data_IF_413609568630
#
_entry.id   IF_413609568630
#
_cell.length_a   1.000
_cell.length_b   1.000
_cell.length_c   1.000
_cell.angle_alpha   90.00
_cell.angle_beta   90.00
_cell.angle_gamma   90.00
#
_symmetry.space_group_name_H-M   'P 1'
#
loop_
_entity.id
_entity.type
_entity.pdbx_description
1 polymer ?
#
# COMPACT_ATOMS: atom_id res chain seq x y z
N UNK A 1 9.05 15.19 -2.77
CA UNK A 1 10.11 15.69 -3.93
C UNK A 1 9.51 14.61 -5.10
N UNK A 2 9.45 13.57 -4.90
CA UNK A 2 8.91 12.49 -6.13
C UNK A 2 7.64 12.60 -6.75
N UNK A 3 7.25 13.35 -5.87
CA UNK A 3 5.68 13.72 -6.96
C UNK A 3 6.13 15.09 -7.87
N UNK A 4 6.84 15.98 -7.51
CA UNK A 4 7.12 17.25 -8.27
C UNK A 4 8.06 16.71 -9.43
N UNK A 5 8.62 15.47 -9.11
CA UNK A 5 9.88 15.50 -10.47
C UNK A 5 8.96 14.87 -11.19
N UNK A 6 7.91 13.92 -10.90
CA UNK A 6 7.54 13.08 -12.30
C UNK A 6 6.10 13.50 -12.05
N UNK A 7 5.41 14.84 -11.83
CA UNK A 7 4.26 15.36 -12.14
C UNK A 7 3.29 14.39 -11.47
N UNK A 8 3.10 13.89 -10.40
CA UNK A 8 2.66 12.81 -9.91
C UNK A 8 1.55 13.79 -8.63
N UNK A 9 0.47 13.00 -7.98
CA UNK A 9 -0.54 13.68 -7.05
C UNK A 9 -0.03 12.39 -5.79
N UNK A 10 0.06 13.34 -4.78
CA UNK A 10 0.73 12.77 -3.55
C UNK A 10 -0.45 12.83 -2.62
N UNK A 11 -0.89 12.12 -1.76
CA UNK A 11 -2.08 12.23 -0.15
C UNK A 11 -1.67 11.58 0.84
N UNK A 12 -1.69 11.94 1.40
CA UNK A 12 -1.35 10.96 3.26
C UNK A 12 -2.87 10.89 3.56
N UNK A 13 -2.83 9.49 4.18
CA UNK A 13 -4.07 8.77 4.85
C UNK A 13 -3.75 9.25 6.26
N UNK A 14 -4.15 9.79 6.99
CA UNK A 14 -4.01 10.15 8.70
C UNK A 14 -4.92 9.15 9.38
N UNK A 15 -4.29 8.62 10.50
CA UNK A 15 -5.09 7.90 11.50
C UNK A 15 -6.20 9.13 12.40
N UNK A 16 -6.30 10.03 11.95
CA UNK A 16 -6.52 11.33 13.03
C UNK A 16 -8.40 10.88 12.89
N UNK A 17 -8.85 10.78 14.40
CA UNK A 17 -10.41 11.05 14.55
C UNK A 17 -10.60 12.87 14.30
N UNK A 18 -11.88 13.18 14.12
CA UNK A 18 -12.40 14.24 13.54
C UNK A 18 -11.54 15.65 14.74
N UNK A 19 -11.57 15.08 15.62
CA UNK A 19 -10.94 16.07 17.04
C UNK A 19 -9.11 16.27 17.07
N UNK A 20 -8.84 15.81 16.39
CA UNK A 20 -7.32 15.30 16.12
C UNK A 20 -6.97 15.67 14.19
N UNK A 21 -7.66 15.99 13.80
CA UNK A 21 -7.20 16.44 12.39
C UNK A 21 -6.75 17.21 12.18
N UNK A 22 -6.63 18.69 12.80
CA UNK A 22 -6.13 20.03 12.58
C UNK A 22 -4.83 19.68 13.26
N UNK A 23 -4.36 18.89 14.17
CA UNK A 23 -3.10 18.94 14.78
C UNK A 23 -2.54 18.36 13.97
N UNK A 24 -2.93 16.80 13.23
CA UNK A 24 -2.30 15.69 12.31
C UNK A 24 -1.78 16.62 11.16
N UNK A 25 -2.76 17.88 10.30
CA UNK A 25 -2.67 18.03 9.36
C UNK A 25 -2.00 19.17 9.00
N UNK A 26 -1.89 20.10 10.38
CA UNK A 26 -0.39 20.72 10.18
C UNK A 26 0.72 20.57 10.50
N UNK A 27 0.81 18.95 11.45
CA UNK A 27 2.31 18.19 11.33
C UNK A 27 2.83 17.55 9.88
N UNK A 28 1.85 17.17 9.63
CA UNK A 28 2.49 16.64 7.92
C UNK A 28 2.39 17.68 7.17
N UNK A 29 1.64 18.89 6.91
CA UNK A 29 2.02 20.09 6.51
C UNK A 29 3.07 20.39 6.56
N UNK A 30 3.74 20.70 8.02
CA UNK A 30 5.22 21.10 8.04
C UNK A 30 6.15 20.17 7.61
N UNK A 31 5.98 18.81 7.97
CA UNK A 31 7.05 17.90 7.24
C UNK A 31 7.23 17.71 5.94
N UNK A 32 5.89 17.93 4.67
CA UNK A 32 6.14 17.70 3.64
C UNK A 32 6.64 18.86 3.28
N UNK A 33 7.03 20.56 3.64
CA UNK A 33 7.52 21.75 3.33
C UNK A 33 6.65 21.97 2.21
N UNK A 34 5.23 21.58 2.02
CA UNK A 34 4.34 22.41 0.83
C UNK A 34 3.05 22.93 1.35
N UNK A 35 2.11 24.04 0.68
CA UNK A 35 1.40 24.70 1.24
C UNK A 35 -0.34 23.82 0.85
N UNK A 36 0.27 23.09 0.13
CA UNK A 36 -1.38 22.52 0.28
C UNK A 36 -0.93 20.41 0.01
N UNK A 37 -1.06 19.82 1.17
CA UNK A 37 -1.64 18.44 0.86
C UNK A 37 -2.85 17.60 0.92
N UNK A 38 -2.86 17.24 -0.17
CA UNK A 38 -4.13 16.35 -0.11
C UNK A 38 -3.98 15.14 1.29
N UNK A 39 -4.83 15.88 2.05
CA UNK A 39 -4.70 14.99 3.61
C UNK A 39 -6.29 14.47 3.76
N UNK A 40 -6.19 13.24 4.08
CA UNK A 40 -7.62 12.34 4.02
C UNK A 40 -7.73 11.64 5.73
N UNK A 41 -8.41 12.31 6.40
CA UNK A 41 -8.83 11.76 7.65
C UNK A 41 -9.32 10.26 7.77
N UNK A 42 -9.25 9.45 8.78
CA UNK A 42 -9.76 8.59 9.10
C UNK A 42 -11.24 8.64 9.57
N UNK A 43 -12.11 8.30 8.33
CA UNK A 43 -13.77 8.14 9.35
C UNK A 43 -14.20 6.77 9.50
N UNK A 44 -14.27 6.88 10.91
CA UNK A 44 -15.45 5.35 11.05
C UNK A 44 -16.36 4.89 10.07
N UNK A 45 -16.89 5.80 9.47
CA UNK A 45 -18.23 5.50 8.73
C UNK A 45 -17.84 5.11 7.13
N UNK A 46 -16.44 5.40 6.84
CA UNK A 46 -16.28 5.98 5.32
C UNK A 46 -14.82 4.94 4.92
N UNK A 47 -14.15 4.35 5.65
CA UNK A 47 -13.30 3.44 5.11
C UNK A 47 -12.12 4.19 4.11
N UNK A 48 -11.52 5.31 4.85
CA UNK A 48 -11.18 6.27 4.01
C UNK A 48 -9.90 6.11 3.41
N UNK A 49 -9.13 5.18 4.56
CA UNK A 49 -7.51 4.61 4.02
C UNK A 49 -7.72 3.68 2.98
N UNK A 50 -8.83 2.87 2.97
CA UNK A 50 -9.12 1.58 1.74
C UNK A 50 -9.70 2.66 0.67
N UNK A 51 -10.63 3.63 0.42
CA UNK A 51 -10.89 4.30 -0.59
C UNK A 51 -9.65 4.91 -1.46
N UNK A 52 -8.64 5.35 -0.44
CA UNK A 52 -7.79 5.99 -1.00
C UNK A 52 -6.29 4.70 -1.20
N UNK A 53 -6.15 3.53 -0.87
CA UNK A 53 -5.60 2.31 -1.47
C UNK A 53 -5.93 1.97 -2.75
N UNK A 54 -7.45 2.21 -2.75
CA UNK A 54 -8.29 1.60 -4.17
C UNK A 54 -8.02 2.94 -5.15
N UNK A 55 -7.47 4.23 -4.75
CA UNK A 55 -8.08 5.53 -5.78
C UNK A 55 -5.83 5.44 -6.00
N UNK A 56 -5.45 5.08 -5.22
CA UNK A 56 -4.00 5.25 -5.63
C UNK A 56 -3.38 4.16 -6.21
N UNK A 57 -2.40 4.79 -7.05
CA UNK A 57 -1.59 3.91 -8.03
C UNK A 57 -0.15 3.09 -7.06
N UNK A 58 -0.06 3.86 -5.79
CA UNK A 58 0.95 2.92 -5.46
C UNK A 58 0.92 3.56 -3.99
N UNK A 59 0.80 2.99 -2.95
CA UNK A 59 0.55 3.82 -2.07
C UNK A 59 2.19 3.41 -0.80
N UNK A 60 2.46 3.92 -0.29
CA UNK A 60 3.63 3.92 0.67
C UNK A 60 3.48 3.54 1.63
N UNK A 61 4.15 2.93 2.35
CA UNK A 61 4.04 2.53 4.02
C UNK A 61 5.69 2.33 4.93
N UNK A 62 5.26 2.07 5.83
CA UNK A 62 6.52 1.76 6.98
C UNK A 62 5.46 0.67 7.21
N UNK A 63 5.75 -0.06 8.17
CA UNK A 63 5.91 -1.18 9.49
C UNK A 63 4.38 -0.96 9.53
N UNK A 64 2.84 -1.43 8.69
CA UNK A 64 1.94 -0.82 8.91
C UNK A 64 0.91 -2.16 8.36
N UNK A 65 -0.30 -2.26 9.16
CA UNK A 65 -1.40 -3.61 8.67
C UNK A 65 -1.94 -3.50 7.16
N UNK A 66 -2.18 -1.89 7.28
CA UNK A 66 -2.85 -1.65 5.69
C UNK A 66 -2.16 -1.07 4.36
N UNK A 67 -1.03 -1.26 5.18
CA UNK A 67 -0.21 -1.74 3.43
C UNK A 67 0.12 -3.28 3.43
N UNK A 68 -0.10 -3.81 4.22
CA UNK A 68 0.00 -5.58 4.52
C UNK A 68 -1.24 -6.16 3.20
N UNK A 69 -2.50 -5.34 3.97
CA UNK A 69 -3.85 -5.19 3.70
C UNK A 69 -3.87 -5.06 2.21
N UNK A 70 -3.25 -4.29 1.91
CA UNK A 70 -3.27 -3.19 0.74
C UNK A 70 -2.48 -4.10 -0.97
N UNK A 71 -1.34 -5.17 -0.19
CA UNK A 71 -0.55 -5.73 -0.83
C UNK A 71 -1.30 -7.13 -1.09
N UNK A 72 -2.25 -7.34 -0.13
CA UNK A 72 -2.92 -8.60 0.00
C UNK A 72 -3.98 -8.87 -1.48
N UNK A 73 -4.47 -7.21 -1.53
CA UNK A 73 -5.65 -7.03 -2.54
C UNK A 73 -4.88 -7.17 -3.37
N UNK A 74 -3.49 -7.30 -3.72
CA UNK A 74 -2.78 -6.67 -5.20
C UNK A 74 -2.47 -5.51 -5.75
N UNK A 75 -2.40 -4.39 -4.54
CA UNK A 75 -2.35 -3.18 -4.58
C UNK A 75 -1.13 -3.07 -4.65
N UNK A 76 -0.19 -2.15 -5.64
CA UNK A 76 1.04 -1.71 -5.67
C UNK A 76 1.38 -1.13 -4.25
N UNK A 77 2.29 -2.00 -3.76
CA UNK A 77 2.87 -1.04 -2.27
C UNK A 77 4.34 -1.23 -2.22
N UNK A 78 4.97 0.10 -1.76
CA UNK A 78 6.59 0.19 -1.01
C UNK A 78 6.24 0.27 0.23
N UNK A 79 6.80 -1.15 0.87
CA UNK A 79 7.17 -0.74 2.51
C UNK A 79 8.99 -0.32 2.39
N UNK A 80 8.77 1.05 3.26
CA UNK A 80 9.79 1.80 2.98
C UNK A 80 10.45 2.19 4.32
N UNK A 81 11.97 1.86 4.59
CA UNK A 81 11.99 1.88 6.15
C UNK A 81 13.90 2.45 5.76
N UNK A 82 13.74 3.88 5.85
CA UNK A 82 14.90 4.36 5.97
C UNK A 82 15.62 4.16 6.96
N UNK A 83 15.67 3.28 7.83
CA UNK A 83 16.58 3.08 9.17
C UNK A 83 17.33 2.13 9.09
N UNK A 84 17.81 1.75 10.08
CA UNK A 84 18.57 0.27 10.39
C UNK A 84 17.92 -0.38 11.23
N UNK A 85 16.71 -0.30 12.03
CA UNK A 85 16.10 -1.26 12.85
C UNK A 85 15.30 -2.20 12.01
N UNK A 86 15.60 -3.29 12.28
CA UNK A 86 14.60 -4.12 11.50
C UNK A 86 13.43 -4.27 12.36
N UNK A 87 13.27 -4.36 13.67
CA UNK A 87 11.56 -3.58 13.89
C UNK A 87 10.75 -3.54 13.18
N UNK A 88 11.14 -1.90 12.59
CA UNK A 88 10.25 -1.59 11.20
C UNK A 88 10.30 -2.57 9.41
N UNK A 89 10.67 -3.52 9.71
CA UNK A 89 10.64 -4.14 8.46
C UNK A 89 10.42 -5.03 8.13
N UNK A 90 9.74 -5.26 7.14
CA UNK A 90 8.45 -6.40 6.88
C UNK A 90 9.37 -7.64 6.61
N UNK A 91 8.89 -9.05 7.07
CA UNK A 91 9.20 -10.14 7.44
C UNK A 91 9.86 -10.51 5.99
N UNK A 92 10.92 -11.09 5.83
CA UNK A 92 11.60 -11.49 4.27
C UNK A 92 11.16 -12.98 4.02
N UNK A 93 10.38 -13.16 2.48
CA UNK A 93 10.25 -14.71 2.36
C UNK A 93 10.85 -14.47 0.69
N UNK A 94 12.04 -15.26 0.29
CA UNK A 94 12.35 -15.27 -1.58
C UNK A 94 12.93 -14.29 -1.83
N UNK A 95 13.30 -14.11 -3.22
CA UNK A 95 14.19 -13.38 -3.80
C UNK A 95 13.69 -11.64 -4.21
N UNK A 96 12.56 -12.15 -4.36
CA UNK A 96 11.90 -10.57 -4.46
C UNK A 96 11.01 -9.53 -3.67
N UNK A 97 12.49 -8.56 -3.49
CA UNK A 97 12.29 -7.43 -2.87
C UNK A 97 11.90 -6.43 -3.26
N UNK A 98 10.88 -6.15 -4.61
CA UNK A 98 10.43 -5.09 -5.16
C UNK A 98 10.08 -4.23 -4.26
N UNK A 99 8.49 -4.86 -3.30
CA UNK A 99 8.12 -3.95 -2.53
C UNK A 99 8.78 -3.45 -1.11
N UNK A 100 10.13 -4.30 -0.89
CA UNK A 100 10.64 -3.35 0.48
C UNK A 100 11.90 -2.86 -0.10
N UNK A 101 11.99 -1.46 0.30
CA UNK A 101 13.18 -0.97 0.40
C UNK A 101 13.91 0.11 2.28
N UNK A 102 15.02 -0.75 2.25
CA UNK A 102 15.00 -1.00 4.02
C UNK A 102 16.64 -0.11 4.08
N UNK A 103 17.26 0.11 5.03
CA UNK A 103 18.71 0.59 5.46
C UNK A 103 19.05 1.86 5.71
N UNK A 104 19.95 2.26 6.55
CA UNK A 104 20.20 3.48 7.01
C UNK A 104 20.78 4.19 5.67
N UNK A 105 21.23 3.28 4.53
CA UNK A 105 22.34 4.12 3.64
C UNK A 105 21.05 4.48 2.20
N UNK A 106 19.40 4.09 2.77
CA UNK A 106 19.16 4.39 1.38
C UNK A 106 18.59 5.56 0.89
N UNK A 107 19.44 6.13 -0.12
CA UNK A 107 18.87 7.31 -0.65
C UNK A 107 17.33 7.87 -1.08
N UNK A 108 17.43 9.16 -1.82
CA UNK A 108 16.45 9.46 -2.59
C UNK A 108 16.18 8.76 -3.83
N UNK A 109 17.44 8.99 -4.28
CA UNK A 109 17.64 8.23 -5.85
C UNK A 109 17.03 6.80 -5.71
N UNK A 110 17.72 5.98 -4.79
CA UNK A 110 17.16 4.52 -5.16
C UNK A 110 15.87 4.13 -4.20
N UNK A 111 14.87 5.56 -3.42
CA UNK A 111 13.54 5.14 -3.30
C UNK A 111 13.01 6.21 -4.87
N UNK A 112 13.47 7.04 -5.21
CA UNK A 112 12.29 7.41 -6.45
C UNK A 112 13.00 6.09 -7.54
N UNK A 113 13.89 5.15 -7.90
CA UNK A 113 14.40 4.14 -8.58
C UNK A 113 13.72 3.20 -8.62
N UNK A 114 12.89 2.52 -7.33
CA UNK A 114 12.07 1.84 -6.92
C UNK A 114 10.80 1.93 -7.21
N UNK A 115 10.29 3.76 -6.62
CA UNK A 115 9.05 3.57 -7.02
C UNK A 115 8.56 3.56 -8.56
N UNK A 116 9.31 4.36 -9.38
CA UNK A 116 9.49 4.00 -10.62
C UNK A 116 9.34 2.40 -10.97
N UNK A 117 10.03 1.77 -10.56
CA UNK A 117 9.96 -0.04 -11.26
C UNK A 117 8.76 -0.45 -10.33
N UNK A 118 8.43 -0.34 -9.55
CA UNK A 118 6.77 -0.59 -9.21
C UNK A 118 5.81 0.23 -10.17
N UNK A 119 6.20 1.03 -10.27
CA UNK A 119 5.00 2.14 -11.13
C UNK A 119 4.84 1.07 -12.46
N UNK A 120 5.97 0.89 -13.12
CA UNK A 120 5.91 0.42 -14.32
C UNK A 120 5.40 -1.32 -14.98
N UNK A 121 5.46 -1.90 -13.92
CA UNK A 121 5.10 -3.18 -13.49
C UNK A 121 3.58 -3.00 -14.00
N UNK A 122 3.09 -3.88 -15.17
CA UNK A 122 1.47 -4.12 -15.26
C UNK A 122 0.85 -4.61 -13.68
N UNK A 123 -0.33 -4.51 -13.55
CA UNK A 123 -0.88 -4.58 -12.60
C UNK A 123 -1.53 -5.88 -12.51
N UNK A 124 -1.12 -6.79 -13.86
CA UNK A 124 -1.65 -8.16 -13.58
C UNK A 124 -0.85 -9.14 -13.17
N UNK A 125 0.45 -8.87 -13.94
CA UNK A 125 2.09 -8.88 -13.53
C UNK A 125 2.07 -9.05 -11.33
N UNK A 126 2.06 -7.57 -11.33
CA UNK A 126 2.04 -7.04 -9.91
C UNK A 126 0.90 -8.18 -9.15
N UNK A 127 -0.01 -8.35 -9.45
CA UNK A 127 -1.21 -9.19 -8.79
C UNK A 127 -0.54 -10.77 -8.85
N UNK A 128 0.23 -11.19 -9.67
CA UNK A 128 0.65 -12.60 -9.06
C UNK A 128 1.67 -12.76 -8.55
N UNK A 129 2.64 -11.68 -8.54
CA UNK A 129 3.87 -11.68 -7.46
C UNK A 129 3.51 -11.41 -6.04
N UNK A 130 2.02 -10.40 -5.65
CA UNK A 130 1.74 -9.96 -4.38
C UNK A 130 1.07 -11.17 -4.05
N UNK A 131 0.33 -12.35 -4.85
CA UNK A 131 -1.07 -13.15 -4.31
C UNK A 131 -0.07 -14.05 -3.96
N UNK A 132 1.31 -14.56 -4.14
CA UNK A 132 2.48 -15.57 -3.90
C UNK A 132 2.54 -14.99 -2.25
N UNK A 133 2.57 -13.83 -1.86
CA UNK A 133 3.30 -13.18 -0.53
C UNK A 133 1.91 -12.60 0.05
N UNK A 134 0.87 -12.54 -0.34
CA UNK A 134 -0.37 -12.04 0.66
C UNK A 134 -0.69 -13.39 1.09
N UNK A 135 -0.85 -14.53 0.31
CA UNK A 135 -0.86 -15.70 1.69
C UNK A 135 -0.24 -15.49 2.69
N UNK A 136 1.36 -15.65 2.40
CA UNK A 136 2.14 -15.68 3.31
C UNK A 136 1.69 -14.66 4.71
N UNK A 137 1.79 -13.54 4.45
CA UNK A 137 1.51 -12.76 5.27
C UNK A 137 0.28 -13.04 6.31
N UNK A 138 -0.83 -13.61 5.29
CA UNK A 138 -2.43 -13.80 6.17
C UNK A 138 -1.86 -14.84 7.16
N UNK A 139 -1.48 -15.95 6.95
CA UNK A 139 -1.49 -17.70 7.38
C UNK A 139 -0.27 -17.91 7.89
N UNK A 140 0.83 -17.76 7.90
CA UNK A 140 2.35 -18.17 7.90
C UNK A 140 2.62 -19.37 7.12
N UNK A 141 1.29 -19.73 6.20
CA UNK A 141 1.61 -21.43 5.36
C UNK A 141 1.14 -21.15 4.20
N UNK A 142 2.23 -21.73 3.10
CA UNK A 142 1.76 -21.24 1.57
C UNK A 142 0.07 -21.96 1.00
N UNK A 143 -0.63 -21.28 1.16
CA UNK A 143 -2.13 -21.43 0.60
C UNK A 143 -2.30 -20.19 -0.63
N UNK A 144 -3.81 -20.96 -1.39
CA UNK A 144 -4.20 -19.69 -2.38
C UNK A 144 -4.44 -18.61 -1.67
N UNK A 145 -4.83 -17.15 -2.25
CA UNK A 145 -5.06 -16.08 -1.44
C UNK A 145 -6.74 -16.37 -1.73
N UNK A 146 -6.96 -15.95 0.29
CA UNK A 146 -8.32 -15.66 0.08
C UNK A 146 -9.50 -14.92 -0.95
N UNK A 147 -8.58 -13.65 -1.27
CA UNK A 147 -9.71 -13.37 -2.54
C UNK A 147 -9.66 -13.83 -3.32
N UNK A 148 -8.66 -14.65 -4.02
CA UNK A 148 -9.18 -15.60 -5.53
C UNK A 148 -10.24 -16.55 -5.01
N UNK A 149 -10.13 -17.06 -3.72
CA UNK A 149 -10.88 -18.16 -3.40
C UNK A 149 -12.66 -17.35 -3.12
N UNK A 150 -12.94 -16.53 -2.73
CA UNK A 150 -13.80 -15.57 -2.64
C UNK A 150 -14.66 -15.47 -3.99
N UNK A 151 -13.57 -14.59 -4.81
CA UNK A 151 -13.98 -14.41 -6.18
C UNK A 151 -14.70 -15.33 -7.05
N UNK A 152 -13.83 -16.58 -7.26
CA UNK A 152 -14.30 -17.70 -7.33
C UNK A 152 -15.57 -18.47 -6.46
N UNK A 153 -16.11 -18.00 -5.36
CA UNK A 153 -17.50 -18.18 -4.92
C UNK A 153 -18.19 -17.48 -5.62
N UNK A 154 -17.97 -16.15 -5.32
CA UNK A 154 -18.69 -15.36 -5.49
C UNK A 154 -19.65 -14.72 -7.14
N UNK A 155 -18.19 -15.34 -8.19
CA UNK A 155 -18.58 -15.67 -9.81
C UNK A 155 -19.23 -16.76 -9.82
N UNK A 156 -19.25 -18.09 -8.93
CA UNK A 156 -20.18 -19.39 -8.96
C UNK A 156 -21.63 -18.78 -8.46
N UNK A 157 -21.74 -18.13 -7.64
CA UNK A 157 -23.22 -17.57 -6.57
C UNK A 157 -23.65 -16.58 -8.12
N UNK A 158 -23.35 -15.52 -8.85
CA UNK A 158 -24.07 -15.34 -9.97
C UNK A 158 -23.99 -16.08 -11.23
N UNK A 159 -23.35 -16.89 -11.43
CA UNK A 159 -23.60 -17.31 -12.61
C UNK A 159 -24.93 -18.65 -12.50
N UNK A 160 -25.00 -18.87 -11.72
CA UNK A 160 -26.72 -19.60 -11.27
C UNK A 160 -27.82 -18.29 -10.79
N UNK A 161 -27.36 -17.51 -10.89
CA UNK A 161 -28.91 -16.60 -10.60
C UNK A 161 -29.17 -15.76 -12.04
N UNK A 162 -28.62 -16.04 -13.46
CA UNK A 162 -28.92 -15.48 -14.82
C UNK A 162 -29.87 -16.68 -15.65
N UNK A 163 -30.25 -18.10 -15.00
CA UNK A 163 -31.21 -18.94 -15.59
C UNK A 163 -32.23 -19.68 -15.08
N UNK A 164 -32.99 -18.23 -15.08
CA UNK A 164 -34.35 -18.35 -14.66
C UNK A 164 -35.08 -17.33 -15.72
#
# INVERSE_FOLDING_TARGET
RYSRERKTNYCIAGSCKENNFVAEYKLYKEMAGIDKIMFFPNDDNGLSSYKLIERSQISITNHSTVGFEALSRGKKVLFFNPTDDEYFDVPQRGSHEIWRLAGAGVGYAEFAERLDKISEIDDIVWRELSQEYASYFVTNVSHENPVSIINGMVSKCLVKSTNK
#
